data_IF_549127016265
#
_entry.id   IF_549127016265
#
_cell.length_a   1.000
_cell.length_b   1.000
_cell.length_c   1.000
_cell.angle_alpha   90.00
_cell.angle_beta   90.00
_cell.angle_gamma   90.00
#
_symmetry.space_group_name_H-M   'P 1'
#
loop_
_entity.id
_entity.type
_entity.pdbx_description
1 polymer ?
#
# COMPACT_ATOMS: atom_id res chain seq x y z
N UNK A 1 -26.51 -10.57 5.09
CA UNK A 1 -26.09 -10.53 3.93
C UNK A 1 -25.41 -9.51 3.29
N UNK A 2 -25.74 -8.14 3.42
CA UNK A 2 -25.25 -6.85 3.38
C UNK A 2 -23.64 -7.02 4.23
N UNK A 3 -23.72 -7.61 5.03
CA UNK A 3 -22.04 -7.89 6.21
C UNK A 3 -21.04 -8.06 5.00
N UNK A 4 -21.52 -9.56 4.49
CA UNK A 4 -20.85 -10.22 3.96
C UNK A 4 -19.91 -9.87 2.33
N UNK A 5 -21.38 -9.07 1.79
CA UNK A 5 -21.13 -8.46 0.54
C UNK A 5 -20.14 -7.63 0.74
N UNK A 6 -20.45 -6.41 1.40
CA UNK A 6 -19.11 -4.96 2.00
C UNK A 6 -18.21 -5.83 2.14
N UNK A 7 -17.83 -6.52 2.94
CA UNK A 7 -16.53 -6.91 3.31
C UNK A 7 -15.85 -7.82 2.41
N UNK A 8 -16.97 -8.25 1.58
CA UNK A 8 -16.13 -9.11 -0.20
C UNK A 8 -15.66 -7.79 -0.53
N UNK A 9 -16.07 -6.80 -1.36
CA UNK A 9 -15.94 -5.68 -1.54
C UNK A 9 -14.67 -5.23 -1.34
N UNK A 10 -14.23 -4.43 -0.13
CA UNK A 10 -13.47 -4.43 0.75
C UNK A 10 -12.04 -5.29 0.15
N UNK A 11 -12.22 -6.64 0.78
CA UNK A 11 -11.33 -7.91 0.00
C UNK A 11 -11.11 -7.57 -1.12
N UNK A 12 -12.00 -7.62 -2.36
CA UNK A 12 -11.59 -7.74 -3.65
C UNK A 12 -10.61 -6.53 -4.07
N UNK A 13 -10.88 -5.18 -3.36
CA UNK A 13 -10.38 -4.08 -3.39
C UNK A 13 -8.50 -4.52 -2.87
N UNK A 14 -8.39 -4.75 -1.84
CA UNK A 14 -7.39 -5.16 -1.69
C UNK A 14 -6.27 -6.38 -2.07
N UNK A 15 -7.17 -7.33 -2.71
CA UNK A 15 -6.84 -8.31 -3.29
C UNK A 15 -6.07 -7.62 -4.47
N UNK A 16 -6.96 -6.97 -5.66
CA UNK A 16 -6.69 -6.01 -6.72
C UNK A 16 -5.22 -5.19 -6.18
N UNK A 17 -5.22 -4.75 -5.51
CA UNK A 17 -4.37 -3.62 -4.82
C UNK A 17 -2.86 -3.85 -4.61
N UNK A 18 -2.77 -5.18 -4.25
CA UNK A 18 -1.63 -5.96 -3.43
C UNK A 18 -1.15 -6.63 -5.22
N UNK A 19 -2.24 -7.26 -5.60
CA UNK A 19 -1.83 -7.81 -6.46
C UNK A 19 -1.24 -6.91 -7.96
N UNK A 20 -1.58 -5.36 -8.13
CA UNK A 20 -0.87 -4.70 -9.09
C UNK A 20 0.59 -4.03 -8.45
N UNK A 21 0.41 -4.07 -7.34
CA UNK A 21 1.82 -4.02 -6.81
C UNK A 21 3.03 -4.74 -6.59
N UNK A 22 2.22 -6.26 -6.29
CA UNK A 22 3.17 -7.25 -6.63
C UNK A 22 3.82 -7.29 -7.69
N UNK A 23 2.53 -7.54 -8.81
CA UNK A 23 3.29 -7.66 -10.65
C UNK A 23 4.21 -6.57 -10.77
N UNK A 24 3.73 -5.07 -10.32
CA UNK A 24 4.37 -4.16 -10.99
C UNK A 24 6.54 -4.28 -10.09
N UNK A 25 6.59 -4.66 -9.09
CA UNK A 25 7.36 -5.63 -8.73
C UNK A 25 8.34 -6.64 -9.31
N UNK A 26 7.33 -7.76 -10.32
CA UNK A 26 7.70 -8.73 -10.79
C UNK A 26 7.91 -10.02 -9.46
N UNK A 27 6.83 -9.80 -8.66
CA UNK A 27 6.42 -10.99 -7.46
C UNK A 27 5.58 -11.79 -7.98
N UNK A 28 5.33 -12.67 -7.60
CA UNK A 28 3.98 -13.48 -8.21
C UNK A 28 3.74 -14.03 -6.76
N UNK A 29 2.81 -14.10 -6.50
CA UNK A 29 1.93 -14.40 -5.42
C UNK A 29 0.30 -15.30 -5.56
N UNK A 30 -0.13 -15.75 -4.99
CA UNK A 30 -1.32 -16.52 -4.67
C UNK A 30 -2.26 -15.79 -3.85
N UNK A 31 -3.54 -15.36 -4.34
CA UNK A 31 -4.11 -14.22 -3.38
C UNK A 31 -5.10 -15.57 -2.83
N UNK A 32 -5.02 -15.04 -1.33
CA UNK A 32 -6.09 -15.62 -0.49
C UNK A 32 -7.33 -15.82 -1.04
N UNK A 33 -8.14 -14.98 -1.65
CA UNK A 33 -9.13 -15.17 -2.23
C UNK A 33 -9.14 -14.98 -3.59
N UNK A 34 -9.13 -15.88 -4.74
CA UNK A 34 -9.06 -15.45 -6.02
C UNK A 34 -10.06 -14.23 -6.10
N UNK A 35 -9.25 -13.53 -7.48
CA UNK A 35 -10.27 -12.11 -7.93
C UNK A 35 -11.39 -12.49 -8.41
N UNK A 36 -10.94 -13.64 -9.25
CA UNK A 36 -12.29 -13.61 -10.09
C UNK A 36 -13.94 -14.16 -9.24
N UNK A 37 -13.54 -15.08 -8.27
CA UNK A 37 -14.40 -15.27 -7.20
C UNK A 37 -15.46 -14.49 -6.31
N UNK A 38 -14.24 -12.96 -6.38
CA UNK A 38 -14.75 -12.00 -5.81
C UNK A 38 -15.76 -10.95 -6.66
N UNK A 39 -15.44 -11.08 -7.84
CA UNK A 39 -15.75 -10.16 -8.91
C UNK A 39 -17.19 -10.83 -9.21
N UNK A 40 -17.50 -11.63 -9.01
CA UNK A 40 -18.57 -12.60 -8.97
C UNK A 40 -19.74 -11.98 -8.05
N UNK A 41 -19.68 -11.14 -7.30
CA UNK A 41 -20.28 -10.63 -6.40
C UNK A 41 -20.43 -8.91 -5.28
N UNK A 42 -19.56 -8.90 -5.99
CA UNK A 42 -18.42 -7.58 -5.35
C UNK A 42 -18.52 -6.93 -6.74
N UNK A 43 -18.98 -5.14 -6.58
CA UNK A 43 -18.17 -4.17 -7.85
C UNK A 43 -16.74 -3.77 -7.45
N UNK A 44 -16.40 -3.56 -8.56
CA UNK A 44 -14.72 -3.25 -8.41
C UNK A 44 -14.77 -1.78 -7.91
N UNK A 45 -13.90 -1.17 -7.30
CA UNK A 45 -13.30 0.03 -6.59
C UNK A 45 -12.07 0.38 -6.94
N UNK A 46 -10.79 -0.60 -6.89
CA UNK A 46 -9.96 -0.44 -7.99
C UNK A 46 -9.53 0.13 -9.37
N UNK A 47 -9.44 0.67 -9.04
CA UNK A 47 -8.46 1.64 -10.91
C UNK A 47 -7.10 1.80 -10.94
N UNK A 48 -6.45 1.57 -12.31
CA UNK A 48 -4.78 1.38 -12.01
C UNK A 48 -4.58 2.85 -11.83
N UNK A 49 -5.24 4.07 -11.80
CA UNK A 49 -4.46 5.17 -10.82
C UNK A 49 -3.94 5.06 -9.77
N UNK A 50 -5.27 4.50 -8.91
CA UNK A 50 -4.55 3.90 -7.67
C UNK A 50 -3.20 2.98 -7.69
N UNK A 51 -3.25 2.39 -8.89
CA UNK A 51 -2.29 1.48 -8.68
C UNK A 51 -0.98 2.17 -8.62
N UNK A 52 -0.81 2.80 -9.82
CA UNK A 52 0.42 3.75 -9.84
C UNK A 52 0.91 5.03 -9.06
N UNK A 53 -0.25 5.55 -8.30
CA UNK A 53 -0.12 5.98 -6.65
C UNK A 53 0.57 5.39 -5.94
N UNK A 54 0.10 4.09 -5.77
CA UNK A 54 0.11 2.79 -4.52
C UNK A 54 2.09 2.56 -4.91
N UNK A 55 2.34 2.35 -5.91
CA UNK A 55 3.74 1.75 -6.52
C UNK A 55 4.79 3.53 -6.53
N UNK A 56 4.21 4.64 -6.25
CA UNK A 56 4.95 6.07 -6.62
C UNK A 56 6.46 5.77 -5.14
N UNK A 57 7.54 5.95 -5.30
CA UNK A 57 8.39 5.57 -4.29
C UNK A 57 8.27 6.71 -3.11
N UNK A 58 7.68 7.75 -3.45
CA UNK A 58 7.70 9.09 -2.23
C UNK A 58 5.94 8.97 -1.26
N UNK A 59 5.14 8.20 -2.49
CA UNK A 59 3.96 7.47 -1.31
C UNK A 59 4.45 6.65 -0.52
N UNK A 60 5.37 5.84 -0.62
CA UNK A 60 5.74 4.22 -0.02
C UNK A 60 6.70 4.94 0.72
N UNK A 61 7.31 5.87 0.38
CA UNK A 61 8.67 6.16 1.88
C UNK A 61 8.12 6.89 2.78
N UNK A 62 6.87 8.11 2.31
CA UNK A 62 6.07 8.58 3.50
C UNK A 62 5.43 7.57 4.13
N UNK A 63 4.87 6.57 3.70
CA UNK A 63 3.98 5.60 4.41
C UNK A 63 4.90 4.97 5.67
N UNK A 64 6.07 4.33 4.83
CA UNK A 64 7.20 3.63 5.75
C UNK A 64 7.64 4.51 6.66
N UNK A 65 7.63 6.15 6.56
CA UNK A 65 8.00 6.79 7.42
C UNK A 65 6.74 6.75 8.57
N UNK A 66 5.56 6.98 8.14
CA UNK A 66 4.22 7.01 9.39
C UNK A 66 4.85 5.85 10.04
N UNK A 67 4.69 4.92 9.39
CA UNK A 67 4.85 2.77 10.05
C UNK A 67 6.12 3.31 11.63
N UNK A 68 7.47 3.63 10.97
CA UNK A 68 8.43 3.66 11.74
C UNK A 68 8.27 4.90 12.79
N UNK A 69 7.24 6.02 12.73
CA UNK A 69 6.86 6.94 13.94
C UNK A 69 6.17 6.43 14.84
N UNK A 70 5.38 4.86 14.21
CA UNK A 70 4.47 4.09 15.64
C UNK A 70 4.99 3.18 16.11
N UNK A 71 6.39 3.12 15.50
CA UNK A 71 7.10 1.65 16.32
C UNK A 71 7.23 0.53 15.66
N UNK A 72 6.70 0.47 14.49
CA UNK A 72 6.38 -1.19 13.99
C UNK A 72 7.53 -1.14 13.29
N UNK A 73 8.06 -2.71 13.73
CA UNK A 73 9.06 -3.10 13.02
C UNK A 73 8.97 -4.25 12.07
N UNK A 74 8.95 -3.72 11.01
CA UNK A 74 8.86 -5.52 9.66
C UNK A 74 9.80 -6.66 10.25
N UNK A 75 10.60 -6.68 10.44
CA UNK A 75 11.90 -7.55 10.43
C UNK A 75 11.25 -8.13 11.71
N UNK A 76 10.90 -7.88 13.21
CA UNK A 76 10.94 -8.18 14.27
C UNK A 76 9.13 -9.17 13.99
N UNK A 77 8.13 -8.17 13.71
CA UNK A 77 6.90 -8.32 12.52
C UNK A 77 6.89 -10.09 12.02
N UNK A 78 7.91 -10.41 11.14
CA UNK A 78 7.51 -11.64 10.40
C UNK A 78 8.26 -12.55 11.29
N UNK A 79 8.86 -12.43 12.16
CA UNK A 79 9.60 -13.89 12.74
C UNK A 79 8.74 -14.06 13.66
N UNK A 80 7.61 -13.16 14.02
CA UNK A 80 6.68 -13.52 15.19
C UNK A 80 5.56 -14.98 14.95
N UNK A 81 4.98 -15.33 15.58
CA UNK A 81 4.27 -16.75 15.35
C UNK A 81 2.98 -15.58 14.98
N UNK A 82 1.96 -16.32 13.76
CA UNK A 82 1.08 -16.10 13.17
C UNK A 82 -0.08 -15.45 14.00
N UNK A 83 -0.59 -15.94 15.11
CA UNK A 83 -1.00 -14.67 15.72
C UNK A 83 -0.57 -13.68 16.70
N UNK A 84 0.43 -13.78 17.15
CA UNK A 84 1.43 -12.38 17.46
C UNK A 84 1.43 -11.59 16.51
N UNK A 85 1.79 -11.82 15.25
CA UNK A 85 2.03 -11.21 14.00
C UNK A 85 0.57 -10.46 13.84
N UNK A 86 -0.53 -11.25 14.01
CA UNK A 86 -2.04 -10.94 13.45
C UNK A 86 -2.58 -9.72 14.32
N UNK A 87 -2.04 -10.07 15.78
CA UNK A 87 -2.27 -9.20 16.62
C UNK A 87 -1.63 -7.61 16.34
N UNK A 88 -0.17 -7.64 16.21
CA UNK A 88 0.51 -6.73 16.25
C UNK A 88 0.52 -5.66 14.79
N UNK A 89 -0.24 -6.83 13.75
CA UNK A 89 -0.53 -6.01 12.58
C UNK A 89 -1.78 -5.11 12.77
N UNK A 90 -2.87 -5.41 13.81
CA UNK A 90 -4.52 -5.19 13.89
C UNK A 90 -3.79 -3.74 14.78
N UNK A 91 -3.78 -3.68 15.87
CA UNK A 91 -2.70 -2.57 16.69
C UNK A 91 -2.30 -1.57 16.49
N UNK A 92 -1.23 -2.01 15.24
CA UNK A 92 -0.78 -0.99 14.50
C UNK A 92 -1.19 -0.02 13.20
N UNK A 93 -1.98 -1.07 12.93
CA UNK A 93 -2.85 -0.31 11.94
C UNK A 93 -4.12 0.96 12.50
N UNK A 94 -4.59 0.26 13.43
CA UNK A 94 -4.97 1.38 14.34
C UNK A 94 -4.72 2.28 14.91
N UNK A 95 -3.29 2.15 15.35
CA UNK A 95 -2.52 3.46 15.92
C UNK A 95 -2.07 4.52 14.11
N UNK A 96 -1.60 3.75 13.69
CA UNK A 96 -1.16 4.61 12.07
C UNK A 96 -2.13 5.64 11.72
N UNK A 97 -3.57 4.99 11.85
CA UNK A 97 -4.47 6.07 11.39
C UNK A 97 -4.48 7.20 12.36
N UNK A 98 -4.73 6.99 13.97
CA UNK A 98 -4.52 8.17 14.73
C UNK A 98 -3.71 8.68 14.65
N UNK A 99 -2.58 8.47 14.57
CA UNK A 99 -1.15 9.36 14.21
C UNK A 99 -1.20 9.80 12.95
N UNK A 100 -1.52 10.01 11.78
CA UNK A 100 -1.97 10.60 10.85
C UNK A 100 -2.47 11.78 11.09
N UNK A 101 -2.30 13.01 10.94
CA UNK A 101 -2.93 14.22 11.14
C UNK A 101 -4.51 13.94 10.52
N UNK A 102 -5.05 14.15 11.38
CA UNK A 102 -7.22 13.64 11.27
C UNK A 102 -6.90 14.36 9.38
N UNK A 103 -6.32 15.77 9.05
CA UNK A 103 -6.53 16.20 8.03
C UNK A 103 -5.67 16.02 6.81
N UNK A 104 -4.47 15.01 6.94
CA UNK A 104 -4.15 14.35 5.51
C UNK A 104 -5.06 13.71 4.73
N UNK A 105 -4.85 14.57 3.22
CA UNK A 105 -5.50 14.29 2.20
C UNK A 105 -5.47 12.93 1.76
N UNK A 106 -4.19 12.18 1.94
CA UNK A 106 -3.22 11.49 1.38
C UNK A 106 -3.70 9.76 2.61
N UNK A 107 -3.99 10.44 3.69
CA UNK A 107 -3.86 9.20 4.98
C UNK A 107 -4.14 8.04 4.41
N UNK A 108 -5.68 7.76 4.13
CA UNK A 108 -6.12 6.24 3.40
C UNK A 108 -4.51 5.33 2.46
N UNK A 109 -4.61 6.54 1.12
CA UNK A 109 -3.53 5.97 0.64
C UNK A 109 -2.43 5.69 1.19
N UNK A 110 -1.66 6.58 1.90
CA UNK A 110 -0.51 5.92 2.87
C UNK A 110 -0.78 4.61 3.53
N UNK A 111 -1.74 4.36 4.38
CA UNK A 111 -2.06 3.17 5.32
C UNK A 111 -1.95 1.34 3.74
N UNK A 112 -3.06 1.95 2.36
CA UNK A 112 -3.01 1.01 1.67
C UNK A 112 -1.78 0.48 0.78
N UNK A 113 -0.91 1.66 0.29
CA UNK A 113 0.39 1.52 -0.11
C UNK A 113 1.56 1.00 1.24
N UNK A 114 1.21 1.42 2.59
CA UNK A 114 1.89 0.48 4.06
C UNK A 114 1.39 -1.18 3.36
N UNK A 115 0.08 -1.14 3.35
CA UNK A 115 -0.27 -2.77 3.18
C UNK A 115 0.14 -3.25 2.32
N UNK A 116 0.38 -2.53 1.23
CA UNK A 116 0.90 -3.04 -0.37
C UNK A 116 2.21 -3.55 -0.21
N UNK A 117 3.01 -2.63 0.04
CA UNK A 117 4.81 -3.04 0.60
C UNK A 117 4.74 -4.16 1.77
N UNK A 118 3.46 -4.11 2.75
CA UNK A 118 4.14 -5.21 3.38
C UNK A 118 3.51 -6.24 2.67
N UNK A 119 3.06 -6.74 1.94
CA UNK A 119 2.78 -7.75 1.14
C UNK A 119 4.12 -8.13 0.32
N UNK A 120 4.82 -7.14 -0.40
CA UNK A 120 5.71 -7.32 -0.74
C UNK A 120 6.86 -7.38 0.09
N UNK A 121 6.98 -7.03 0.95
CA UNK A 121 7.82 -7.74 2.09
C UNK A 121 7.71 -8.81 2.66
N UNK A 122 7.08 -9.60 2.75
CA UNK A 122 6.44 -11.15 3.08
C UNK A 122 7.05 -11.99 1.98
N UNK A 123 6.67 -11.89 0.50
CA UNK A 123 6.08 -12.67 -0.83
C UNK A 123 8.45 -13.10 -0.80
N UNK A 124 8.72 -11.15 -0.83
CA UNK A 124 10.28 -11.48 -1.02
C UNK A 124 11.13 -12.41 -0.03
N UNK A 125 10.84 -12.55 1.00
CA UNK A 125 11.12 -13.44 2.43
C UNK A 125 10.29 -14.77 1.93
N UNK A 126 10.03 -14.94 0.76
CA UNK A 126 9.19 -17.26 0.92
C UNK A 126 8.13 -16.83 2.14
N UNK A 127 7.28 -15.95 2.70
CA UNK A 127 7.08 -15.85 3.85
C UNK A 127 5.34 -15.71 3.36
N UNK A 128 4.87 -16.40 2.22
CA UNK A 128 3.54 -16.21 1.65
C UNK A 128 2.21 -16.46 2.37
N UNK A 129 2.84 -17.31 3.44
CA UNK A 129 1.86 -17.38 4.33
C UNK A 129 1.00 -16.08 5.29
N UNK A 130 1.98 -15.12 5.63
CA UNK A 130 1.05 -13.54 5.77
C UNK A 130 0.53 -13.29 5.44
N UNK A 131 0.63 -13.01 3.72
CA UNK A 131 -0.28 -12.32 2.71
C UNK A 131 -1.43 -12.70 3.00
N UNK A 132 -2.11 -13.75 3.74
CA UNK A 132 -3.75 -13.85 3.84
C UNK A 132 -3.98 -13.16 5.23
N UNK A 133 -3.19 -12.69 6.59
CA UNK A 133 -2.99 -11.65 7.17
C UNK A 133 -3.71 -10.90 7.07
N UNK A 134 -2.06 -9.78 6.32
CA UNK A 134 -2.67 -8.98 5.52
C UNK A 134 -3.43 -8.26 5.19
N UNK A 135 -4.27 -8.83 3.90
CA UNK A 135 -5.81 -8.83 3.42
C UNK A 135 -6.65 -8.97 4.50
N UNK A 136 -6.97 -9.71 5.40
CA UNK A 136 -7.93 -9.75 6.07
C UNK A 136 -7.79 -8.84 7.10
N UNK A 137 -6.38 -8.00 7.92
CA UNK A 137 -6.36 -7.34 8.98
C UNK A 137 -6.88 -6.12 7.91
N UNK A 138 -6.32 -6.03 6.90
CA UNK A 138 -6.63 -4.62 6.14
C UNK A 138 -7.92 -4.72 5.13
N UNK A 139 -8.74 -5.49 5.37
CA UNK A 139 -10.24 -5.56 5.09
C UNK A 139 -11.13 -5.66 6.19
N UNK A 140 -11.15 -5.82 7.44
CA UNK A 140 -11.49 -5.67 8.84
C UNK A 140 -11.45 -4.52 8.89
N UNK A 141 -10.06 -3.88 8.79
CA UNK A 141 -9.87 -2.35 9.19
C UNK A 141 -11.10 -1.41 8.38
N UNK A 142 -11.02 -1.53 6.40
CA UNK A 142 -11.31 -0.89 6.05
C UNK A 142 -13.04 -0.88 6.08
N UNK A 143 -13.54 -2.07 6.25
CA UNK A 143 -14.81 -2.61 6.33
C UNK A 143 -15.15 -1.23 8.30
N UNK A 144 -14.33 -1.89 9.38
CA UNK A 144 -14.72 -1.27 10.28
C UNK A 144 -14.96 0.16 10.63
N UNK A 145 -14.05 0.72 9.51
CA UNK A 145 -14.21 2.12 9.20
C UNK A 145 -15.38 2.86 8.97
N UNK A 146 -16.40 1.78 8.16
CA UNK A 146 -17.34 2.25 7.51
C UNK A 146 -17.15 2.66 5.60
N UNK A 147 -15.80 1.83 5.24
CA UNK A 147 -15.55 2.05 4.10
C UNK A 147 -16.84 2.14 3.02
N UNK A 148 -17.54 3.33 2.24
CA UNK A 148 -18.70 3.40 1.14
C UNK A 148 -18.13 3.21 0.05
N UNK A 149 -19.06 3.31 -1.14
CA UNK A 149 -18.35 3.78 -2.69
C UNK A 149 -18.20 5.44 -2.60
N UNK A 150 -18.72 6.30 -1.67
CA UNK A 150 -18.11 7.67 -1.68
C UNK A 150 -17.15 7.61 -1.31
N UNK A 151 -16.53 6.52 -0.35
CA UNK A 151 -15.08 6.48 -0.01
C UNK A 151 -14.01 5.92 -0.93
N UNK A 152 -14.53 4.99 -1.58
CA UNK A 152 -13.69 4.65 -3.11
C UNK A 152 -13.68 5.74 -4.35
N UNK A 153 -14.68 6.92 -4.29
CA UNK A 153 -14.39 7.89 -5.21
C UNK A 153 -13.43 8.72 -5.09
N UNK A 154 -13.38 8.89 -3.28
CA UNK A 154 -12.16 9.89 -3.06
C UNK A 154 -11.30 9.35 -3.23
N UNK A 155 -10.74 8.23 -2.62
CA UNK A 155 -9.30 7.46 -2.98
C UNK A 155 -9.16 7.28 -4.38
N UNK A 156 -9.63 7.63 -5.23
CA UNK A 156 -9.73 7.39 -6.96
C UNK A 156 -9.61 9.04 -7.22
N UNK A 157 -10.19 9.96 -6.87
CA UNK A 157 -10.01 11.27 -6.82
C UNK A 157 -8.49 11.92 -6.30
N UNK A 158 -8.04 11.11 -5.13
CA UNK A 158 -7.26 11.42 -4.30
C UNK A 158 -5.55 10.50 -5.04
N UNK A 159 -5.94 9.77 -6.03
CA UNK A 159 -4.60 8.96 -6.63
C UNK A 159 -4.43 9.68 -7.40
N UNK A 160 -5.42 9.98 -8.66
CA UNK A 160 -5.28 11.05 -9.74
C UNK A 160 -4.61 12.61 -9.51
N UNK A 161 -4.78 12.80 -8.05
CA UNK A 161 -4.37 14.25 -7.83
C UNK A 161 -3.16 13.80 -7.66
N UNK A 162 -2.93 12.88 -6.73
CA UNK A 162 -1.53 12.55 -6.47
C UNK A 162 -0.46 12.50 -7.49
N UNK A 163 -0.57 11.70 -8.52
CA UNK A 163 -0.38 10.98 -9.63
C UNK A 163 -0.14 12.48 -10.88
N UNK A 164 -0.78 13.79 -10.75
CA UNK A 164 -0.84 14.62 -11.84
C UNK A 164 0.42 15.47 -10.52
N UNK A 165 -0.11 15.51 -9.60
CA UNK A 165 1.16 16.94 -9.11
C UNK A 165 2.30 15.85 -9.25
N UNK A 166 2.88 15.24 -8.77
CA UNK A 166 4.00 14.16 -8.52
C UNK A 166 4.89 14.17 -10.24
N UNK A 167 3.84 13.87 -11.02
CA UNK A 167 4.82 14.03 -12.19
C UNK A 167 4.92 15.39 -12.49
N UNK A 168 4.77 16.54 -12.43
CA UNK A 168 4.88 17.93 -12.21
C UNK A 168 6.16 18.14 -11.45
N UNK A 169 5.91 17.67 -10.40
CA UNK A 169 7.38 17.96 -9.33
C UNK A 169 8.67 17.83 -9.81
N UNK A 170 8.11 15.96 -10.44
CA UNK A 170 9.02 15.53 -11.12
C UNK A 170 10.06 16.04 -12.42
N UNK A 171 8.88 15.98 -13.24
CA UNK A 171 9.56 16.76 -14.50
C UNK A 171 9.88 18.16 -14.23
N UNK A 172 9.54 18.73 -12.97
CA UNK A 172 10.50 20.20 -12.78
C UNK A 172 11.27 20.15 -12.31
N UNK A 173 11.73 18.98 -11.35
CA UNK A 173 12.88 19.09 -10.73
C UNK A 173 13.96 18.27 -11.70
N UNK A 174 13.60 17.75 -13.00
CA UNK A 174 14.50 17.00 -13.88
C UNK A 174 14.63 18.44 -14.97
N UNK A 175 14.16 19.45 -15.23
CA UNK A 175 14.15 20.67 -15.67
C UNK A 175 14.97 21.69 -15.16
N UNK A 176 15.00 21.77 -13.98
CA UNK A 176 15.70 22.56 -13.14
C UNK A 176 17.38 22.22 -13.28
N UNK A 177 17.44 21.11 -13.21
CA UNK A 177 19.04 20.27 -13.43
C UNK A 177 19.69 20.10 -14.91
N UNK A 178 20.08 21.26 -15.38
CA UNK A 178 21.03 21.17 -16.39
C UNK A 178 21.94 22.38 -16.94
N UNK A 179 21.89 23.83 -15.93
CA UNK A 179 23.41 23.94 -16.31
C UNK A 179 24.26 23.99 -15.43
N UNK A 180 25.13 23.22 -14.64
CA UNK A 180 26.92 23.33 -14.57
C UNK A 180 27.53 21.98 -14.73
N UNK A 181 27.87 22.09 -15.58
CA UNK A 181 29.10 21.66 -16.62
C UNK A 181 29.81 21.79 -15.18
N UNK A 182 30.49 20.67 -14.46
CA UNK A 182 31.50 20.13 -13.93
C UNK A 182 31.27 19.07 -12.70
N UNK A 183 32.15 18.14 -13.15
CA UNK A 183 31.78 16.16 -13.14
C UNK A 183 32.21 15.82 -11.82
N UNK A 184 31.51 14.97 -11.42
CA UNK A 184 32.06 13.74 -10.38
C UNK A 184 31.39 12.95 -9.91
N UNK A 185 30.66 11.66 -10.55
CA UNK A 185 31.87 10.26 -10.42
C UNK A 185 31.40 10.33 -8.68
N UNK A 186 30.52 9.10 -9.11
CA UNK A 186 30.21 8.28 -7.88
C UNK A 186 29.00 9.15 -6.88
N UNK A 187 27.88 8.33 -7.12
CA UNK A 187 26.98 7.90 -6.08
C UNK A 187 25.69 7.09 -6.73
N UNK A 188 25.99 5.72 -7.34
CA UNK A 188 24.81 5.15 -7.98
C UNK A 188 25.10 3.93 -7.13
N UNK A 189 25.60 3.51 -5.95
CA UNK A 189 25.89 2.27 -5.42
C UNK A 189 24.96 1.87 -4.31
N UNK A 190 23.91 2.80 -3.63
CA UNK A 190 23.14 2.32 -2.82
C UNK A 190 22.01 1.78 -2.82
N UNK A 191 21.36 2.14 -4.06
CA UNK A 191 19.74 1.82 -4.47
C UNK A 191 19.81 0.03 -5.06
N UNK A 192 21.29 -1.27 -5.07
CA UNK A 192 21.03 -1.83 -5.58
C UNK A 192 21.40 -2.94 -4.50
N UNK A 193 21.31 -2.72 -2.86
CA UNK A 193 21.65 -3.88 -1.89
C UNK A 193 20.36 -4.31 -0.99
N UNK A 194 18.90 -4.16 -1.50
CA UNK A 194 17.92 -4.53 -1.25
C UNK A 194 16.73 -4.90 -2.22
N UNK A 195 17.26 -4.93 -3.43
CA UNK A 195 16.61 -6.20 -4.87
C UNK A 195 17.34 -7.56 -4.62
#
# INVERSE_FOLDING_TARGET
MQYILRLGCVTLFFEEAITYVLEYNNLRWNPPVPIPTLMERCDRYFFPSMGQALVHHCMVDEALRHVRLIGFDMGRWIEMSPDAARNSLRQNLRRYVRQIIEDDFFKHLYVIAFICYLSCYVVKRDKSEFTYFIVSEAADFFYMDNYTSARYTYLFERSYQYNITHRVLHEQSEDEGFYSDTGSEDDEDDFRRFL
#
